data_IF_827845208724
#
_entry.id   IF_827845208724
#
_cell.length_a   1.000
_cell.length_b   1.000
_cell.length_c   1.000
_cell.angle_alpha   90.00
_cell.angle_beta   90.00
_cell.angle_gamma   90.00
#
_symmetry.space_group_name_H-M   'P 1'
#
loop_
_entity.id
_entity.type
_entity.pdbx_description
1 polymer ?
#
# COMPACT_ATOMS: atom_id res chain seq x y z
N UNK A 1 4.55 33.36 -19.17
CA UNK A 1 5.07 32.55 -18.42
C UNK A 1 4.25 31.64 -18.07
N UNK A 2 2.83 31.15 -18.48
CA UNK A 2 2.37 30.33 -17.88
C UNK A 2 1.93 28.74 -18.88
N UNK A 3 2.90 27.90 -18.19
CA UNK A 3 3.13 26.79 -18.62
C UNK A 3 3.59 25.70 -17.87
N UNK A 4 4.32 26.32 -16.80
CA UNK A 4 5.84 25.00 -15.78
C UNK A 4 4.70 24.64 -14.37
N UNK A 5 3.34 25.07 -13.99
CA UNK A 5 3.13 24.68 -12.69
C UNK A 5 2.04 23.38 -13.07
N UNK A 6 1.61 23.19 -14.25
CA UNK A 6 0.58 22.48 -14.70
C UNK A 6 1.04 20.81 -14.26
N UNK A 7 2.28 20.40 -14.80
CA UNK A 7 3.17 19.19 -14.45
C UNK A 7 3.56 18.59 -13.41
N UNK A 8 3.34 19.70 -11.86
CA UNK A 8 3.81 19.04 -10.56
C UNK A 8 2.59 18.11 -10.55
N UNK A 9 1.54 18.37 -10.59
CA UNK A 9 0.31 17.54 -9.84
C UNK A 9 0.40 15.75 -10.70
N UNK A 10 0.83 15.61 -11.54
CA UNK A 10 1.03 14.70 -12.19
C UNK A 10 2.00 13.53 -11.63
N UNK A 11 2.61 13.87 -10.86
CA UNK A 11 4.10 12.99 -10.74
C UNK A 11 4.18 12.78 -9.39
N UNK A 12 3.22 13.04 -8.01
CA UNK A 12 3.44 12.36 -7.04
C UNK A 12 2.79 11.09 -6.65
N UNK A 13 2.07 10.65 -7.43
CA UNK A 13 1.19 9.46 -7.34
C UNK A 13 1.80 7.89 -8.13
N UNK A 14 2.41 7.75 -9.03
CA UNK A 14 2.73 6.93 -9.64
C UNK A 14 4.28 6.29 -9.97
N UNK A 15 4.66 6.48 -8.66
CA UNK A 15 6.29 5.60 -8.62
C UNK A 15 6.88 5.06 -7.47
N UNK A 16 6.05 4.13 -6.31
CA UNK A 16 6.42 3.52 -5.65
C UNK A 16 6.32 1.84 -6.38
N UNK A 17 6.76 1.39 -7.32
CA UNK A 17 7.85 0.25 -7.48
C UNK A 17 9.10 0.20 -7.59
N UNK A 18 9.66 0.54 -6.93
CA UNK A 18 11.22 0.48 -6.77
C UNK A 18 11.07 -1.42 -6.47
N UNK A 19 11.49 -1.84 -7.75
CA UNK A 19 12.03 -3.57 -7.84
C UNK A 19 13.28 -3.20 -7.09
N UNK A 20 13.45 -3.49 -5.62
CA UNK A 20 14.75 -3.90 -5.04
C UNK A 20 15.43 -5.14 -6.01
N UNK A 21 16.68 -4.62 -6.85
CA UNK A 21 17.06 -5.86 -7.68
C UNK A 21 18.21 -5.00 -8.55
N UNK A 22 19.29 -4.60 -8.45
CA UNK A 22 20.41 -4.79 -8.92
C UNK A 22 21.33 -3.70 -8.89
N UNK A 23 22.27 -4.81 -7.69
CA UNK A 23 23.92 -5.01 -8.00
C UNK A 23 24.68 -3.93 -8.62
N UNK A 24 25.14 -3.18 -6.88
CA UNK A 24 26.24 -1.95 -7.31
C UNK A 24 27.51 -2.58 -8.54
N UNK A 25 27.57 -1.73 -9.27
CA UNK A 25 29.31 -1.64 -9.66
C UNK A 25 29.08 -0.47 -9.99
N UNK A 26 29.64 0.57 -9.39
CA UNK A 26 30.48 1.75 -9.99
C UNK A 26 31.56 1.52 -10.44
N UNK A 27 32.26 1.62 -11.48
CA UNK A 27 33.58 1.68 -12.11
C UNK A 27 34.73 2.39 -10.93
N UNK A 28 35.55 1.49 -10.90
CA UNK A 28 36.88 1.57 -10.55
C UNK A 28 37.85 2.19 -11.45
N UNK A 29 38.37 3.52 -10.80
CA UNK A 29 39.29 3.92 -11.80
C UNK A 29 40.38 4.41 -10.27
N UNK A 30 41.79 3.53 -10.89
CA UNK A 30 42.72 3.80 -9.68
C UNK A 30 43.80 4.33 -8.75
N UNK A 31 43.80 3.84 -7.48
CA UNK A 31 44.94 4.33 -6.52
C UNK A 31 45.79 5.31 -6.86
N UNK A 32 46.19 6.21 -5.99
CA UNK A 32 47.26 6.44 -5.45
C UNK A 32 47.54 7.94 -4.69
N UNK A 33 47.30 8.20 -3.41
CA UNK A 33 48.28 9.80 -3.25
C UNK A 33 47.71 10.21 -2.02
N UNK A 34 48.55 10.24 -0.52
CA UNK A 34 48.58 11.50 0.39
C UNK A 34 47.13 11.78 1.13
N UNK A 35 47.55 11.29 2.08
CA UNK A 35 47.31 11.57 3.77
C UNK A 35 47.03 12.59 3.96
N UNK A 36 45.57 13.45 4.79
CA UNK A 36 45.85 14.25 5.74
C UNK A 36 44.24 14.43 6.14
N UNK A 37 43.39 14.50 7.02
CA UNK A 37 43.04 15.53 8.15
C UNK A 37 41.43 14.83 8.20
N UNK A 38 41.22 14.21 9.32
CA UNK A 38 40.06 13.42 10.25
C UNK A 38 39.55 14.37 10.22
N UNK A 39 38.65 15.19 9.29
CA UNK A 39 37.78 15.70 9.62
C UNK A 39 36.49 14.91 9.64
N UNK A 40 36.86 14.31 11.52
CA UNK A 40 35.37 14.13 12.08
C UNK A 40 34.31 14.82 12.17
N UNK A 41 33.72 15.26 11.35
CA UNK A 41 32.68 15.71 10.89
C UNK A 41 31.31 14.99 11.35
N UNK A 42 30.90 14.63 12.45
CA UNK A 42 29.70 14.30 12.48
C UNK A 42 28.73 14.71 12.00
N UNK A 43 27.63 14.03 11.33
CA UNK A 43 26.59 14.22 10.43
C UNK A 43 25.88 15.09 10.92
N UNK A 44 25.91 16.27 11.22
CA UNK A 44 25.40 16.97 11.58
C UNK A 44 23.61 16.79 11.19
N UNK A 45 23.28 16.06 12.59
CA UNK A 45 21.44 15.96 12.01
C UNK A 45 20.81 17.67 12.09
N UNK A 46 20.18 17.83 11.16
CA UNK A 46 19.57 19.25 10.87
C UNK A 46 18.28 18.59 11.31
N UNK A 47 18.32 18.68 12.71
CA UNK A 47 16.60 18.93 13.38
C UNK A 47 16.62 20.49 13.46
N UNK A 48 16.61 20.75 12.21
CA UNK A 48 16.12 22.04 12.03
C UNK A 48 14.85 21.79 12.63
N UNK A 49 14.11 22.67 14.10
CA UNK A 49 13.04 22.78 13.54
C UNK A 49 12.62 23.68 12.77
N UNK A 50 11.52 22.63 12.47
CA UNK A 50 10.56 23.44 11.10
C UNK A 50 10.27 25.14 11.40
N UNK A 51 10.52 25.65 10.05
CA UNK A 51 9.82 27.62 10.61
C UNK A 51 8.53 26.89 10.56
N UNK A 52 7.47 27.64 11.43
CA UNK A 52 6.51 27.90 12.25
C UNK A 52 5.39 28.19 11.77
N UNK A 53 6.25 29.14 10.10
CA UNK A 53 5.09 30.09 9.00
C UNK A 53 5.00 28.75 8.44
N UNK A 54 5.71 28.11 7.82
CA UNK A 54 5.97 26.99 6.93
C UNK A 54 5.39 25.90 7.40
N UNK A 55 5.24 25.73 8.96
CA UNK A 55 4.34 24.68 9.24
C UNK A 55 3.18 24.82 9.01
N UNK A 56 2.84 26.16 9.62
CA UNK A 56 1.19 26.53 10.07
C UNK A 56 0.56 26.20 8.18
N UNK A 57 1.84 26.94 7.04
CA UNK A 57 0.95 26.71 5.72
C UNK A 57 0.75 25.63 5.91
N UNK A 58 1.68 24.22 5.64
CA UNK A 58 1.50 22.85 5.16
C UNK A 58 0.35 22.10 5.83
N UNK A 59 0.19 22.66 7.20
CA UNK A 59 -0.76 22.15 7.86
C UNK A 59 -2.19 22.33 7.29
N UNK A 60 -2.68 24.07 6.71
CA UNK A 60 -3.49 24.77 6.05
C UNK A 60 -3.62 23.82 4.81
N UNK A 61 -2.85 23.80 3.64
CA UNK A 61 -2.52 22.90 2.46
C UNK A 61 -3.22 21.46 2.79
N UNK A 62 -2.69 20.87 3.66
CA UNK A 62 -3.40 19.72 4.40
C UNK A 62 -4.89 19.02 4.08
N UNK A 63 -5.33 20.62 4.64
CA UNK A 63 -6.78 20.93 5.27
C UNK A 63 -7.74 21.00 3.87
N UNK A 64 -6.70 21.77 3.28
CA UNK A 64 -7.38 22.37 1.93
C UNK A 64 -7.43 20.78 0.79
N UNK A 65 -6.57 19.98 0.65
CA UNK A 65 -6.44 18.66 -0.22
C UNK A 65 -7.45 17.53 0.34
N UNK A 66 -7.79 17.92 1.70
CA UNK A 66 -8.33 16.86 1.91
C UNK A 66 -7.46 16.02 3.00
N UNK A 67 -6.09 15.43 2.75
CA UNK A 67 -5.48 15.05 4.06
C UNK A 67 -5.69 14.12 5.25
N UNK A 68 -6.88 15.33 5.61
CA UNK A 68 -7.23 14.16 7.11
C UNK A 68 -8.69 13.35 6.93
N UNK A 69 -9.02 13.28 6.18
CA UNK A 69 -10.05 12.40 5.53
C UNK A 69 -9.11 11.25 4.72
N UNK A 70 -7.98 11.33 3.77
CA UNK A 70 -7.42 10.26 3.26
C UNK A 70 -6.46 9.33 5.17
N UNK A 71 -6.47 9.79 5.70
CA UNK A 71 -5.55 9.26 7.25
C UNK A 71 -6.72 9.24 7.14
N UNK A 72 -7.51 9.11 7.55
CA UNK A 72 -8.82 8.63 8.44
C UNK A 72 -9.39 7.37 7.72
N UNK A 73 -9.77 7.65 6.21
CA UNK A 73 -10.26 6.15 5.24
C UNK A 73 -8.86 5.06 5.02
N UNK A 74 -7.62 5.78 5.29
CA UNK A 74 -6.42 4.73 5.31
C UNK A 74 -6.51 4.23 6.17
N UNK A 75 -6.72 4.64 8.00
CA UNK A 75 -6.58 3.58 8.81
C UNK A 75 -7.90 3.13 8.94
N UNK A 76 -8.95 3.45 7.91
CA UNK A 76 -10.32 2.18 8.24
C UNK A 76 -10.20 1.52 7.13
N UNK A 77 -9.07 1.71 6.06
CA UNK A 77 -9.18 0.38 5.15
C UNK A 77 -8.23 -0.79 6.07
N UNK A 78 -7.07 -0.29 6.34
CA UNK A 78 -5.75 -0.94 7.40
C UNK A 78 -6.42 -1.77 8.42
N UNK A 79 -7.77 -1.25 8.82
CA UNK A 79 -8.08 -1.70 9.75
C UNK A 79 -9.04 -3.27 9.79
N UNK A 80 -9.78 -2.76 8.91
CA UNK A 80 -10.23 -3.87 7.51
C UNK A 80 -9.73 -5.02 7.35
N UNK A 81 -8.44 -4.96 6.80
CA UNK A 81 -7.73 -5.71 6.10
C UNK A 81 -7.22 -6.12 7.02
N UNK A 82 -7.22 -5.85 8.15
CA UNK A 82 -6.69 -6.33 9.70
C UNK A 82 -7.71 -7.49 9.78
N UNK A 83 -8.83 -6.89 9.86
CA UNK A 83 -9.70 -7.77 10.92
C UNK A 83 -9.99 -8.88 9.80
N UNK A 84 -10.46 -8.69 8.43
CA UNK A 84 -9.90 -10.73 7.02
C UNK A 84 -9.04 -10.83 7.52
N UNK A 85 -7.92 -10.78 8.07
CA UNK A 85 -6.52 -11.20 8.47
C UNK A 85 -6.84 -12.14 9.71
N UNK A 86 -7.51 -11.31 10.45
CA UNK A 86 -7.83 -11.95 11.97
C UNK A 86 -8.93 -13.31 11.50
N UNK A 87 -9.92 -12.79 10.71
CA UNK A 87 -10.97 -14.15 10.90
C UNK A 87 -10.66 -15.11 10.05
N UNK A 88 -9.14 -14.63 9.65
CA UNK A 88 -9.00 -16.32 8.46
C UNK A 88 -8.18 -17.13 9.55
N UNK A 89 -7.92 -16.73 10.92
CA UNK A 89 -6.87 -17.13 11.21
C UNK A 89 -7.76 -17.90 13.39
N UNK A 90 -8.64 -16.92 13.29
CA UNK A 90 -9.45 -16.86 14.90
C UNK A 90 -10.69 -17.67 14.15
N UNK A 91 -11.28 -18.67 15.38
CA UNK A 91 -12.05 -19.38 15.39
C UNK A 91 -13.20 -19.07 14.38
N UNK A 92 -14.37 -19.28 14.15
CA UNK A 92 -15.49 -19.46 13.18
C UNK A 92 -16.25 -19.61 13.93
N UNK A 93 -16.90 -18.39 14.95
CA UNK A 93 -17.87 -18.56 16.19
C UNK A 93 -17.80 -17.30 16.70
N UNK A 94 -18.57 -16.93 17.77
CA UNK A 94 -18.96 -15.85 18.54
C UNK A 94 -18.08 -15.37 19.55
N UNK A 95 -17.20 -16.06 19.77
CA UNK A 95 -15.88 -15.76 20.72
C UNK A 95 -14.72 -15.39 19.74
N UNK A 96 -14.69 -15.50 18.55
CA UNK A 96 -13.73 -15.16 17.33
C UNK A 96 -14.02 -13.78 16.67
N UNK A 97 -15.36 -13.52 16.81
CA UNK A 97 -16.30 -12.65 16.03
C UNK A 97 -16.26 -11.44 17.06
N UNK A 98 -16.29 -11.77 18.60
CA UNK A 98 -15.81 -10.64 19.70
C UNK A 98 -14.50 -10.73 19.77
N UNK A 99 -13.69 -11.48 19.71
CA UNK A 99 -12.19 -11.22 19.82
C UNK A 99 -11.85 -9.73 18.25
N UNK A 100 -12.22 -10.36 17.47
CA UNK A 100 -12.02 -9.26 16.34
C UNK A 100 -12.69 -7.94 16.61
N UNK A 101 -13.99 -7.94 16.89
CA UNK A 101 -14.38 -6.93 17.36
C UNK A 101 -13.90 -5.95 18.31
N UNK A 102 -13.51 -6.77 19.33
CA UNK A 102 -12.18 -6.09 20.71
C UNK A 102 -11.18 -5.58 19.76
N UNK A 103 -10.02 -6.51 18.96
CA UNK A 103 -9.01 -5.68 18.75
C UNK A 103 -9.83 -4.58 17.56
N UNK A 104 -10.88 -4.34 16.88
CA UNK A 104 -11.08 -3.23 15.78
C UNK A 104 -11.26 -2.27 16.85
N UNK A 105 -11.80 -2.30 17.77
CA UNK A 105 -12.48 -0.72 18.96
C UNK A 105 -10.96 -0.53 19.56
N UNK A 106 -9.77 -1.94 19.84
CA UNK A 106 -8.86 -1.07 20.46
C UNK A 106 -8.22 -0.34 19.76
N UNK A 107 -7.57 -0.84 18.02
CA UNK A 107 -7.06 -0.49 17.42
C UNK A 107 -7.68 1.27 17.14
N UNK A 108 -8.72 1.35 16.94
CA UNK A 108 -9.40 2.64 16.66
C UNK A 108 -9.40 3.70 18.23
N UNK A 109 -9.24 3.21 19.56
CA UNK A 109 -8.70 4.18 20.31
C UNK A 109 -7.25 4.23 20.85
N UNK A 110 -6.77 3.16 20.17
CA UNK A 110 -4.56 3.66 20.08
C UNK A 110 -4.01 4.52 18.73
N UNK A 111 -4.88 4.70 17.36
CA UNK A 111 -4.96 5.13 16.32
C UNK A 111 -4.85 6.55 16.85
N UNK A 112 -3.21 6.96 16.42
CA UNK A 112 -3.68 8.63 16.39
C UNK A 112 -3.51 9.25 14.98
N UNK A 113 -4.33 9.91 14.92
CA UNK A 113 -3.95 11.02 13.49
C UNK A 113 -3.17 12.12 13.58
N UNK A 114 -3.21 13.14 14.56
CA UNK A 114 -2.20 13.84 14.56
C UNK A 114 -1.17 13.53 14.60
N UNK A 115 -0.53 12.24 15.22
CA UNK A 115 1.33 11.69 15.10
C UNK A 115 1.37 11.48 13.48
N UNK A 116 0.15 11.10 12.94
CA UNK A 116 0.53 10.76 11.47
C UNK A 116 0.57 12.28 10.31
N UNK A 117 -0.66 13.12 11.28
CA UNK A 117 -0.43 14.54 10.67
C UNK A 117 1.08 15.59 10.68
N UNK A 118 1.66 14.70 11.72
CA UNK A 118 3.37 15.59 11.99
C UNK A 118 3.69 14.84 11.79
N UNK A 119 4.09 14.24 10.99
CA UNK A 119 4.85 13.11 10.06
C UNK A 119 4.59 13.91 8.76
N UNK A 120 3.73 14.28 8.26
CA UNK A 120 2.98 14.47 6.92
C UNK A 120 3.33 15.80 6.90
N UNK A 121 3.60 16.86 7.68
CA UNK A 121 4.43 17.91 7.97
C UNK A 121 5.77 17.91 7.69
N UNK A 122 6.20 17.13 8.72
CA UNK A 122 7.69 17.17 7.90
C UNK A 122 8.41 16.58 7.00
N UNK A 123 7.60 15.66 6.05
CA UNK A 123 7.50 15.43 5.05
C UNK A 123 7.60 16.10 3.60
N UNK A 124 6.43 17.23 3.98
CA UNK A 124 6.30 18.36 3.18
C UNK A 124 7.30 19.22 3.06
N UNK A 125 7.82 19.85 4.51
CA UNK A 125 8.61 20.26 4.95
C UNK A 125 10.03 20.11 4.27
N UNK A 126 10.43 18.31 4.15
CA UNK A 126 11.44 17.77 3.39
C UNK A 126 11.30 18.14 1.41
N UNK A 127 10.25 18.33 1.35
CA UNK A 127 10.09 18.33 -0.14
C UNK A 127 9.89 19.44 -1.14
N UNK A 128 9.29 20.77 -0.19
CA UNK A 128 8.76 21.85 -0.62
C UNK A 128 9.60 22.85 -0.28
N UNK A 129 9.21 24.22 -0.33
CA UNK A 129 10.38 25.49 -0.08
C UNK A 129 8.99 25.88 0.50
N UNK A 130 9.44 26.50 1.30
CA UNK A 130 8.17 27.71 1.71
C UNK A 130 7.24 28.81 0.34
N UNK A 131 8.18 28.95 -0.31
CA UNK A 131 7.46 29.53 -1.12
C UNK A 131 6.70 28.96 -2.08
N UNK A 132 6.83 27.23 -2.72
CA UNK A 132 6.07 26.60 -3.00
C UNK A 132 4.94 26.15 -2.39
N UNK A 133 4.82 25.79 -1.28
CA UNK A 133 4.19 25.47 -0.74
C UNK A 133 2.80 26.82 -0.40
N UNK A 134 3.69 28.13 -0.22
CA UNK A 134 2.53 29.20 -0.74
C UNK A 134 1.93 29.30 -1.98
N UNK A 135 2.31 28.77 -3.11
CA UNK A 135 1.97 28.82 -4.55
C UNK A 135 0.80 27.61 -4.38
N UNK A 136 1.27 26.96 -3.84
CA UNK A 136 0.14 25.74 -3.83
C UNK A 136 -0.96 26.00 -2.85
N UNK A 137 -0.90 26.56 -1.73
CA UNK A 137 -1.84 27.52 -0.89
C UNK A 137 -2.69 27.90 -2.13
N UNK A 138 -2.13 28.81 -2.62
CA UNK A 138 -2.90 29.76 -3.61
C UNK A 138 -3.73 29.30 -4.60
N UNK A 139 -2.84 28.04 -5.34
CA UNK A 139 -3.83 27.14 -6.27
C UNK A 139 -5.13 26.57 -5.58
N UNK A 140 -4.76 25.78 -4.36
CA UNK A 140 -6.10 25.00 -4.24
C UNK A 140 -7.10 26.12 -3.42
N UNK A 141 -6.77 27.07 -2.93
CA UNK A 141 -7.60 28.32 -2.89
C UNK A 141 -8.33 28.49 -4.02
N UNK A 142 -7.88 28.45 -4.93
CA UNK A 142 -8.57 29.37 -6.22
C UNK A 142 -10.14 28.22 -6.36
N UNK A 143 -10.79 28.61 -7.38
CA UNK A 143 -11.89 27.79 -7.78
C UNK A 143 -11.79 26.62 -8.40
N UNK A 144 -10.94 26.59 -9.09
CA UNK A 144 -10.47 25.64 -10.10
C UNK A 144 -9.69 24.66 -8.73
N UNK A 145 -8.57 25.11 -8.48
CA UNK A 145 -7.87 24.20 -7.54
C UNK A 145 -8.72 23.49 -5.89
N UNK A 146 -9.58 23.73 -5.91
CA UNK A 146 -10.84 23.29 -5.04
C UNK A 146 -11.76 22.14 -5.40
N UNK A 147 -12.11 22.53 -6.91
CA UNK A 147 -12.22 21.30 -7.69
C UNK A 147 -11.63 20.31 -7.89
N UNK A 148 -10.27 20.71 -8.40
CA UNK A 148 -8.97 19.68 -8.04
C UNK A 148 -9.03 18.67 -7.02
N UNK A 149 -9.05 19.54 -5.57
CA UNK A 149 -9.01 18.57 -4.53
C UNK A 149 -10.31 17.60 -4.25
N UNK A 150 -11.04 18.19 -4.99
CA UNK A 150 -12.28 17.58 -4.27
C UNK A 150 -12.83 16.42 -5.58
N UNK A 151 -12.06 16.69 -7.03
CA UNK A 151 -12.41 15.51 -7.76
C UNK A 151 -11.58 14.27 -8.30
N UNK A 152 -10.01 14.60 -7.67
CA UNK A 152 -9.04 13.90 -7.96
C UNK A 152 -9.22 12.28 -7.10
N UNK A 153 -9.84 12.48 -5.59
CA UNK A 153 -10.14 11.35 -5.08
C UNK A 153 -11.15 10.33 -5.78
N UNK A 154 -11.82 11.02 -6.06
CA UNK A 154 -13.03 10.13 -7.40
C UNK A 154 -12.21 10.10 -8.54
N UNK A 155 -11.61 10.45 -9.49
CA UNK A 155 -10.99 10.38 -10.50
C UNK A 155 -9.90 9.32 -10.32
N UNK A 156 -9.55 9.00 -9.24
CA UNK A 156 -8.33 7.68 -9.09
C UNK A 156 -9.19 6.81 -8.39
N UNK A 157 -9.99 7.02 -8.14
CA UNK A 157 -10.89 5.58 -7.20
C UNK A 157 -11.84 4.72 -8.55
N UNK A 158 -12.11 5.83 -9.51
CA UNK A 158 -12.86 5.33 -11.09
C UNK A 158 -11.71 4.68 -11.83
N UNK A 159 -10.72 5.31 -11.79
CA UNK A 159 -9.05 4.98 -12.15
C UNK A 159 -8.60 3.38 -11.96
N UNK A 160 -8.70 2.91 -10.38
CA UNK A 160 -8.55 1.81 -9.98
C UNK A 160 -10.05 0.93 -10.26
N UNK A 161 -10.40 1.22 -10.58
CA UNK A 161 -11.62 0.23 -10.93
C UNK A 161 -11.88 -0.13 -12.14
N UNK A 162 -11.31 0.90 -13.41
CA UNK A 162 -11.01 0.51 -14.49
C UNK A 162 -9.81 -0.45 -14.87
N UNK A 163 -8.96 0.31 -13.89
CA UNK A 163 -7.41 -1.10 -14.06
C UNK A 163 -7.67 -2.36 -13.48
N UNK A 164 -9.06 -2.54 -12.53
CA UNK A 164 -9.18 -3.82 -11.99
C UNK A 164 -10.18 -4.37 -12.62
N UNK A 165 -10.94 -3.77 -13.50
CA UNK A 165 -11.79 -4.83 -14.79
C UNK A 165 -10.96 -5.19 -15.68
N UNK A 166 -10.07 -4.27 -16.65
CA UNK A 166 -9.24 -4.37 -17.39
C UNK A 166 -8.15 -5.77 -17.09
N UNK A 167 -7.55 -6.02 -15.92
CA UNK A 167 -6.87 -6.93 -15.22
C UNK A 167 -7.55 -8.07 -15.30
N UNK A 168 -8.68 -7.67 -14.56
CA UNK A 168 -9.20 -9.34 -14.30
C UNK A 168 -9.41 -9.73 -16.00
N UNK A 169 -10.25 -8.85 -17.01
CA UNK A 169 -10.42 -9.48 -18.09
C UNK A 169 -8.98 -9.98 -18.76
N UNK A 170 -8.17 -9.44 -18.67
CA UNK A 170 -6.72 -9.79 -19.25
C UNK A 170 -6.28 -11.38 -18.50
N UNK A 171 -6.47 -11.55 -17.64
CA UNK A 171 -6.11 -12.68 -16.89
C UNK A 171 -6.71 -13.95 -17.25
N UNK A 172 -8.12 -13.71 -17.32
CA UNK A 172 -9.01 -14.45 -17.93
C UNK A 172 -8.79 -15.29 -19.28
N UNK A 173 -8.79 -13.79 -20.23
CA UNK A 173 -8.31 -14.26 -21.81
C UNK A 173 -6.88 -15.15 -21.93
N UNK A 174 -6.11 -14.64 -20.43
CA UNK A 174 -5.01 -15.57 -20.85
C UNK A 174 -4.77 -17.13 -20.43
N UNK A 175 -5.56 -17.10 -19.05
CA UNK A 175 -5.80 -17.86 -18.51
C UNK A 175 -6.49 -19.03 -19.86
N UNK A 176 -7.66 -18.55 -20.25
CA UNK A 176 -8.67 -19.78 -21.57
C UNK A 176 -7.31 -20.30 -22.69
N UNK A 177 -6.75 -19.23 -23.06
CA UNK A 177 -5.32 -19.66 -23.67
C UNK A 177 -4.19 -20.90 -23.18
N UNK A 178 -4.02 -20.31 -22.17
CA UNK A 178 -2.68 -21.56 -21.59
C UNK A 178 -3.78 -22.73 -20.97
N UNK A 179 -4.90 -22.79 -21.02
CA UNK A 179 -5.91 -23.99 -20.78
C UNK A 179 -5.95 -24.44 -22.30
N UNK A 180 -6.13 -23.97 -23.20
CA UNK A 180 -6.50 -25.04 -24.74
C UNK A 180 -4.95 -25.05 -24.98
N UNK A 181 -4.09 -24.56 -24.33
CA UNK A 181 -2.57 -25.28 -24.79
C UNK A 181 -2.03 -26.05 -24.13
N UNK A 182 -2.52 -26.59 -22.81
CA UNK A 182 -2.20 -27.38 -21.60
C UNK A 182 -3.43 -28.10 -20.82
N UNK A 183 -3.97 -28.91 -21.90
CA UNK A 183 -5.53 -29.44 -21.73
C UNK A 183 -5.28 -30.37 -20.16
N UNK A 184 -4.42 -31.36 -19.80
CA UNK A 184 -4.32 -31.70 -18.94
C UNK A 184 -4.15 -30.80 -17.43
N UNK A 185 -3.21 -29.98 -17.57
CA UNK A 185 -3.31 -28.93 -16.53
C UNK A 185 -4.53 -27.88 -15.88
N UNK A 186 -4.97 -27.48 -17.75
CA UNK A 186 -5.99 -26.44 -17.48
C UNK A 186 -7.02 -26.89 -17.27
N UNK A 187 -7.69 -28.09 -16.81
CA UNK A 187 -9.03 -28.85 -16.55
C UNK A 187 -9.10 -28.50 -15.10
N UNK A 188 -7.99 -28.19 -13.97
CA UNK A 188 -7.46 -27.93 -12.61
C UNK A 188 -7.76 -26.74 -12.50
N UNK A 189 -7.13 -25.30 -13.53
CA UNK A 189 -6.79 -24.15 -13.28
C UNK A 189 -7.82 -23.02 -13.33
N UNK A 190 -8.16 -22.29 -12.36
CA UNK A 190 -9.05 -21.44 -11.61
C UNK A 190 -8.80 -20.02 -11.57
N UNK A 191 -9.28 -18.96 -11.99
CA UNK A 191 -8.54 -17.81 -10.90
C UNK A 191 -9.43 -17.55 -9.47
N UNK A 192 -9.11 -17.84 -8.67
CA UNK A 192 -10.21 -17.68 -7.30
C UNK A 192 -9.28 -18.33 -6.20
N UNK A 193 -10.10 -17.91 -5.29
CA UNK A 193 -9.22 -18.02 -3.51
C UNK A 193 -9.76 -19.62 -3.64
N UNK A 194 -8.61 -20.93 -3.77
CA UNK A 194 -8.65 -22.03 -3.73
C UNK A 194 -9.16 -22.35 -2.33
N UNK A 195 -10.40 -22.72 -2.47
CA UNK A 195 -11.16 -23.33 -1.34
C UNK A 195 -11.30 -24.79 -1.90
N UNK A 196 -10.90 -25.20 -3.20
CA UNK A 196 -10.87 -26.70 -3.74
C UNK A 196 -9.62 -27.49 -3.26
N UNK A 197 -8.80 -27.13 -3.00
CA UNK A 197 -7.48 -27.88 -2.40
C UNK A 197 -7.47 -28.77 -0.92
N UNK A 198 -8.64 -28.25 -0.32
CA UNK A 198 -8.67 -29.07 1.05
C UNK A 198 -9.86 -30.28 1.17
N UNK A 199 -10.59 -30.21 0.07
CA UNK A 199 -11.48 -31.62 -0.06
C UNK A 199 -11.09 -32.87 -0.95
N UNK A 200 -9.88 -32.58 -1.37
CA UNK A 200 -9.47 -33.81 -2.33
C UNK A 200 -8.56 -34.66 -0.81
N UNK A 201 -7.63 -34.16 -0.46
CA UNK A 201 -7.21 -34.43 0.56
C UNK A 201 -7.98 -35.38 1.99
N UNK A 202 -9.41 -35.44 1.93
CA UNK A 202 -9.86 -35.96 3.38
C UNK A 202 -10.49 -37.30 1.95
N UNK A 203 -10.96 -37.35 1.31
CA UNK A 203 -11.78 -38.11 0.65
C UNK A 203 -10.74 -39.50 0.18
N UNK A 204 -9.13 -39.51 0.31
CA UNK A 204 -8.62 -40.37 0.53
C UNK A 204 -8.19 -41.04 1.44
N UNK A 205 -8.86 -41.14 2.76
CA UNK A 205 -8.20 -41.76 3.68
C UNK A 205 -9.73 -42.52 4.53
N UNK A 206 -10.23 -42.84 4.30
CA UNK A 206 -10.96 -44.21 5.08
C UNK A 206 -11.23 -45.41 4.25
N UNK A 207 -10.15 -46.27 4.12
CA UNK A 207 -10.54 -47.83 3.90
C UNK A 207 -9.54 -48.46 4.69
N UNK A 208 -9.51 -48.89 5.80
CA UNK A 208 -8.70 -49.97 6.50
C UNK A 208 -9.64 -51.06 6.30
N UNK A 209 -8.56 -51.92 5.20
CA UNK A 209 -8.73 -53.35 4.65
C UNK A 209 -8.73 -54.17 6.13
N UNK A 210 -10.76 -54.92 6.23
CA UNK A 210 -10.64 -55.46 7.56
C UNK A 210 -9.57 -57.21 6.78
N UNK A 211 -9.10 -57.53 7.50
CA UNK A 211 -8.65 -59.14 7.80
C UNK A 211 -9.93 -60.01 7.56
N UNK A 212 -10.21 -60.19 6.78
CA UNK A 212 -11.00 -61.93 6.95
C UNK A 212 -9.86 -62.18 7.63
N UNK A 213 -10.01 -62.98 9.10
CA UNK A 213 -9.62 -63.86 10.00
C UNK A 213 -10.37 -65.36 9.38
N UNK A 214 -10.09 -66.22 8.34
CA UNK A 214 -10.58 -67.30 8.29
C UNK A 214 -10.23 -68.13 9.11
N UNK A 215 -11.25 -68.83 10.69
CA UNK A 215 -11.07 -70.42 11.33
C UNK A 215 -12.28 -70.69 11.23
N UNK A 216 -12.35 -72.18 10.71
CA UNK A 216 -13.11 -73.46 11.94
C UNK A 216 -12.38 -74.59 11.63
N UNK A 217 -12.41 -75.16 13.17
CA UNK A 217 -12.15 -76.27 12.69
C UNK A 217 -11.24 -77.88 13.25
#
# INVERSE_FOLDING_TARGET
MKAVLALIIIYIGTFFLVIHGATQNAAQAAPQGATSAQDNAAPAQPNSAIDPTKEADIRSLMELVGARDAVQDGAKSAIEQSREKLLSTVANNDKGQAFVNAFAASYQKKFNAELVTNQLVGIYDEHFTEDEIKGLLQFYGSPLGQKVAAEMPKITRELQAATRAASTRAAKDALAEVKQQNPEVGQSARLGLGQGRWQQRRGSQSHPQVAQQQDPQ
#
